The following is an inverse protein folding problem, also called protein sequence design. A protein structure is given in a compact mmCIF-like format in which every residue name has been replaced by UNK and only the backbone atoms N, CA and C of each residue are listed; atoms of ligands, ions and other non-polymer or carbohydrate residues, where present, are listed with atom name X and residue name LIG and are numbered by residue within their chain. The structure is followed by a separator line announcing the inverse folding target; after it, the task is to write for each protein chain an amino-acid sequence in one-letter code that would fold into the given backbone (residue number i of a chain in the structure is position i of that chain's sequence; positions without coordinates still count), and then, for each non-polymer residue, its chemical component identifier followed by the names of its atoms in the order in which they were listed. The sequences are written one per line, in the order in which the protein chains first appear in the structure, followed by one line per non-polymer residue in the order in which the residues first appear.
data_IF_758361534913
#
_entry.id   IF_758361534913
#
_cell.length_a   1.000
_cell.length_b   1.000
_cell.length_c   1.000
_cell.angle_alpha   90.00
_cell.angle_beta   90.00
_cell.angle_gamma   90.00
#
_symmetry.space_group_name_H-M   'P 1'
#
loop_
_entity.id
_entity.type
_entity.pdbx_description
1 polymer ?
#
# COMPACT_ATOMS: atom_id res chain seq x y z
N UNK A 1 -11.12 0.87 2.22
CA UNK A 1 -11.41 1.13 0.93
C UNK A 1 -10.27 1.73 0.47
N UNK A 2 -9.81 2.48 -0.93
CA UNK A 2 -8.82 2.45 -1.65
C UNK A 2 -9.40 3.44 -2.50
N UNK A 3 -8.32 4.22 -2.95
CA UNK A 3 -8.38 5.36 -4.27
C UNK A 3 -7.34 5.27 -4.49
N UNK A 4 -7.41 5.46 -5.94
CA UNK A 4 -6.58 5.22 -7.17
C UNK A 4 -6.38 6.78 -8.34
N UNK A 5 -5.38 7.46 -7.98
CA UNK A 5 -5.08 8.25 -9.37
C UNK A 5 -4.19 7.76 -10.31
N UNK A 6 -4.28 8.17 -11.57
CA UNK A 6 -3.30 7.28 -12.43
C UNK A 6 -3.43 8.53 -13.67
N UNK A 7 -2.77 8.02 -14.87
CA UNK A 7 -2.60 8.96 -16.13
C UNK A 7 -4.29 8.95 -16.80
N UNK A 8 -5.01 7.99 -16.33
CA UNK A 8 -6.53 7.68 -16.88
C UNK A 8 -7.26 8.55 -16.05
N UNK A 9 -6.86 9.23 -14.74
CA UNK A 9 -7.53 10.28 -13.75
C UNK A 9 -7.65 9.09 -12.48
N UNK A 10 -9.61 9.44 -11.89
CA UNK A 10 -9.36 8.91 -10.57
C UNK A 10 -10.66 7.96 -10.13
N UNK A 11 -10.35 7.05 -9.71
CA UNK A 11 -11.30 5.76 -8.85
C UNK A 11 -10.95 6.13 -7.68
N UNK A 12 -12.29 5.41 -7.16
CA UNK A 12 -12.80 5.69 -5.54
C UNK A 12 -13.34 4.51 -5.39
N UNK A 13 -13.38 4.22 -4.03
CA UNK A 13 -14.80 3.49 -3.57
C UNK A 13 -13.89 1.68 -3.71
N UNK A 14 -12.12 2.30 -3.85
CA UNK A 14 -11.87 0.62 -4.37
C UNK A 14 -12.02 -0.34 -3.08
N UNK A 15 -11.85 -1.89 -3.79
CA UNK A 15 -11.60 -2.86 -2.58
C UNK A 15 -10.24 -3.34 -2.78
N UNK A 16 -9.16 -3.89 -2.05
CA UNK A 16 -8.11 -4.25 -1.92
C UNK A 16 -7.98 -5.08 -3.50
N UNK A 17 -9.05 -6.72 -3.69
CA UNK A 17 -9.30 -6.75 -4.37
C UNK A 17 -9.54 -6.04 -6.08
N UNK A 18 -10.35 -5.11 -6.40
CA UNK A 18 -10.50 -4.37 -7.45
C UNK A 18 -9.30 -3.40 -7.75
N UNK A 19 -8.60 -3.38 -6.65
CA UNK A 19 -7.30 -2.58 -7.12
C UNK A 19 -6.00 -3.74 -7.37
N UNK A 20 -6.05 -4.62 -6.99
CA UNK A 20 -5.25 -5.74 -7.75
C UNK A 20 -5.66 -6.17 -9.06
N UNK A 21 -6.87 -5.83 -9.62
CA UNK A 21 -7.46 -6.51 -10.76
C UNK A 21 -6.97 -5.54 -11.90
N UNK A 22 -7.32 -4.22 -11.46
CA UNK A 22 -6.30 -2.41 -12.00
C UNK A 22 -5.40 -2.71 -12.23
N UNK A 23 -4.33 -3.31 -11.31
CA UNK A 23 -2.65 -3.03 -11.78
C UNK A 23 -2.61 -4.87 -12.12
N UNK A 24 -3.51 -5.54 -12.38
CA UNK A 24 -2.45 -7.04 -12.72
C UNK A 24 -3.08 -6.92 -14.39
N UNK A 25 -4.51 -6.25 -14.86
CA UNK A 25 -4.84 -6.14 -16.09
C UNK A 25 -4.43 -4.95 -16.73
N UNK A 26 -3.07 -5.34 -17.64
CA UNK A 26 -2.15 -4.96 -18.25
C UNK A 26 -1.68 -3.11 -17.44
N UNK A 27 -2.47 -2.77 -16.82
CA UNK A 27 -1.78 -1.28 -16.23
C UNK A 27 -0.41 -1.57 -16.55
N UNK A 28 0.17 0.14 -16.91
CA UNK A 28 1.58 0.61 -16.96
C UNK A 28 1.76 1.66 -16.57
N UNK A 29 2.81 1.92 -16.00
CA UNK A 29 3.02 3.71 -15.49
C UNK A 29 2.94 3.90 -13.78
N UNK A 30 2.36 5.03 -13.41
CA UNK A 30 2.79 5.66 -11.88
C UNK A 30 1.49 5.83 -11.48
N UNK A 31 1.19 5.52 -10.51
CA UNK A 31 -0.26 5.28 -9.88
C UNK A 31 -0.29 6.02 -8.21
N UNK A 32 -0.84 6.41 -7.60
CA UNK A 32 -0.81 6.83 -6.02
C UNK A 32 -1.96 6.16 -6.35
N UNK A 33 -2.07 5.80 -4.67
CA UNK A 33 -2.85 5.03 -4.10
C UNK A 33 -3.09 5.12 -2.59
N UNK A 34 -4.54 5.92 -2.08
CA UNK A 34 -4.47 6.72 -1.47
C UNK A 34 -6.04 5.62 -0.09
N UNK A 35 -5.25 5.31 0.70
CA UNK A 35 -6.25 4.68 1.90
C UNK A 35 -6.03 4.31 3.09
N UNK A 36 -7.19 4.59 4.00
CA UNK A 36 -6.86 4.42 5.48
C UNK A 36 -6.16 4.00 6.16
N UNK A 37 -4.85 4.11 6.98
CA UNK A 37 -4.30 3.10 7.35
C UNK A 37 -5.05 2.91 8.64
N UNK A 38 -4.48 1.61 9.49
CA UNK A 38 -4.88 0.99 10.70
C UNK A 38 -5.00 1.82 11.52
N UNK A 39 -4.98 3.14 12.10
CA UNK A 39 -4.85 4.23 12.94
C UNK A 39 -6.03 5.36 12.36
N UNK A 40 -6.82 5.09 11.35
CA UNK A 40 -7.74 5.63 10.42
C UNK A 40 -7.02 6.57 10.15
N UNK A 41 -5.64 6.76 9.42
CA UNK A 41 -5.10 8.35 9.29
C UNK A 41 -5.25 8.42 7.27
N UNK A 42 -5.20 8.88 6.60
CA UNK A 42 -4.75 8.83 5.13
C UNK A 42 -3.68 8.62 4.88
N UNK A 43 -3.39 7.86 4.26
CA UNK A 43 -1.76 7.21 3.99
C UNK A 43 -2.11 7.30 2.31
N UNK A 44 -1.09 7.45 1.78
CA UNK A 44 -0.47 7.13 0.41
C UNK A 44 0.80 6.65 -0.17
N UNK A 45 0.63 5.41 -0.87
CA UNK A 45 1.47 5.03 -1.67
C UNK A 45 1.96 5.69 -3.05
N UNK A 46 2.82 5.62 -3.65
CA UNK A 46 3.32 5.75 -4.81
C UNK A 46 3.95 5.05 -5.21
N UNK A 47 2.93 4.04 -6.40
CA UNK A 47 3.77 2.60 -7.14
C UNK A 47 3.88 2.96 -8.45
N UNK A 48 4.80 2.19 -8.91
CA UNK A 48 5.07 2.11 -10.19
C UNK A 48 4.67 0.61 -10.49
N UNK A 49 4.14 0.36 -11.92
CA UNK A 49 3.41 -0.82 -12.58
C UNK A 49 4.31 -1.21 -13.70
N UNK A 50 4.81 -2.27 -13.61
CA UNK A 50 5.63 -2.90 -14.89
C UNK A 50 5.26 -4.22 -14.90
N UNK A 51 4.64 -4.80 -16.04
CA UNK A 51 4.10 -5.63 -16.59
C UNK A 51 3.52 -6.69 -15.22
N UNK A 52 2.07 -5.58 -15.06
CA UNK A 52 1.38 -6.16 -13.96
C UNK A 52 1.77 -6.01 -12.80
N UNK A 53 2.94 -5.65 -12.30
CA UNK A 53 3.79 -5.56 -10.95
C UNK A 53 3.96 -4.83 -10.61
N UNK A 54 3.25 -4.03 -9.50
CA UNK A 54 3.42 -2.84 -8.54
C UNK A 54 4.88 -3.27 -7.99
N UNK A 55 5.36 -1.78 -7.95
CA UNK A 55 6.56 -1.95 -7.37
C UNK A 55 6.55 -0.20 -6.36
N UNK A 56 7.36 -0.03 -5.05
CA UNK A 56 7.25 1.04 -4.29
C UNK A 56 8.03 1.90 -4.64
N UNK A 57 7.86 3.21 -5.24
CA UNK A 57 8.97 3.96 -5.75
C UNK A 57 9.94 4.58 -4.57
N UNK A 58 9.17 5.19 -3.84
CA UNK A 58 9.85 5.60 -2.67
C UNK A 58 10.65 4.84 -1.60
N UNK A 59 11.05 3.43 -1.80
CA UNK A 59 11.85 2.48 -1.21
C UNK A 59 12.55 2.45 -1.76
N UNK A 60 13.93 2.16 -0.83
CA UNK A 60 15.40 1.64 -1.47
C UNK A 60 15.63 0.47 -2.30
N UNK A 61 16.04 0.39 -3.56
CA UNK A 61 15.80 -1.00 -4.63
C UNK A 61 14.35 -1.12 -5.16
N UNK A 62 13.33 0.11 -4.33
CA UNK A 62 11.76 0.05 -5.51
C UNK A 62 11.16 -1.28 -5.54
N UNK A 63 11.09 -2.15 -4.00
CA UNK A 63 10.59 -3.40 -3.81
C UNK A 63 9.50 -2.99 -4.53
N UNK A 64 8.84 -4.75 -5.04
CA UNK A 64 7.57 -5.29 -5.39
C UNK A 64 6.69 -5.09 -3.91
N UNK A 65 5.21 -4.62 -4.57
CA UNK A 65 4.47 -4.31 -3.60
C UNK A 65 3.97 -5.44 -2.79
N UNK A 66 4.06 -5.49 -1.07
CA UNK A 66 3.34 -6.61 -0.86
C UNK A 66 2.01 -6.48 -0.51
N UNK A 67 1.11 -7.67 -1.16
CA UNK A 67 -0.24 -7.31 -0.90
C UNK A 67 -0.76 -7.71 0.47
N UNK A 68 0.21 -8.83 0.80
CA UNK A 68 -0.51 -9.03 2.28
C UNK A 68 -0.26 -8.30 3.52
N UNK A 69 1.12 -7.54 3.34
CA UNK A 69 1.06 -6.32 4.02
C UNK A 69 0.05 -5.02 3.74
N UNK A 70 -0.02 -5.16 2.26
CA UNK A 70 -1.53 -3.69 2.03
C UNK A 70 -2.48 -3.91 2.44
N UNK A 71 -2.98 -5.58 2.68
CA UNK A 71 -4.33 -5.95 3.62
C UNK A 71 -4.06 -5.72 5.04
N UNK A 72 -2.95 -5.94 5.46
CA UNK A 72 -3.10 -5.53 7.18
C UNK A 72 -2.68 -4.19 7.22
N UNK A 73 -2.43 -3.33 6.60
CA UNK A 73 -1.94 -2.05 6.51
C UNK A 73 -3.41 -0.97 6.70
N UNK A 74 -4.27 -1.20 5.56
CA UNK A 74 -5.53 -1.01 5.46
C UNK A 74 -6.54 -1.13 6.34
N UNK A 75 -6.84 -2.83 6.82
CA UNK A 75 -7.54 -3.10 7.97
C UNK A 75 -7.02 -3.34 9.07
N UNK A 76 -7.78 -2.80 10.18
CA UNK A 76 -6.94 -2.47 11.76
C UNK A 76 -6.71 -4.09 12.74
N UNK A 77 -6.38 -5.12 11.65
CA UNK A 77 -5.90 -6.17 12.37
C UNK A 77 -3.92 -6.52 11.76
N UNK A 78 -3.83 -6.49 12.69
CA UNK A 78 -1.62 -6.68 12.12
C UNK A 78 -1.58 -7.73 12.82
N UNK A 79 -0.77 -9.00 11.99
CA UNK A 79 0.11 -9.71 12.44
C UNK A 79 1.57 -8.96 13.24
N UNK A 80 1.30 -9.11 14.46
CA UNK A 80 2.49 -8.71 15.55
C UNK A 80 3.75 -8.50 14.70
N UNK A 81 4.14 -9.87 14.50
CA UNK A 81 5.52 -9.95 13.63
C UNK A 81 6.22 -8.55 12.68
N UNK A 82 5.19 -8.11 12.44
CA UNK A 82 5.30 -7.57 10.83
C UNK A 82 5.94 -6.01 11.06
N UNK A 83 5.84 -5.44 12.13
CA UNK A 83 6.33 -4.34 12.87
C UNK A 83 7.40 -4.60 13.14
N UNK A 84 8.15 -5.18 13.50
CA UNK A 84 9.18 -5.09 14.17
C UNK A 84 10.49 -5.61 13.10
N UNK A 85 9.93 -6.15 11.70
CA UNK A 85 10.95 -5.96 10.49
C UNK A 85 11.14 -4.96 9.41
N UNK A 86 10.33 -4.23 9.45
CA UNK A 86 9.97 -2.88 8.14
C UNK A 86 10.33 -1.87 8.73
N UNK A 87 10.10 -1.50 10.25
CA UNK A 87 9.97 -0.29 11.11
C UNK A 87 10.47 -0.71 12.33
N UNK A 88 11.95 -0.71 12.45
CA UNK A 88 12.44 -0.82 13.92
C UNK A 88 11.99 0.12 15.44
N UNK A 89 12.25 1.20 14.14
CA UNK A 89 12.35 2.75 14.92
C UNK A 89 10.41 3.19 15.33
N UNK A 90 9.53 2.22 15.39
CA UNK A 90 8.17 2.69 15.40
C UNK A 90 7.87 1.35 16.46
N UNK A 91 8.87 0.69 16.96
CA UNK A 91 8.52 -0.03 18.38
C UNK A 91 9.03 0.72 19.52
N UNK A 92 10.12 1.25 19.66
CA UNK A 92 10.39 2.16 20.68
C UNK A 92 8.98 2.93 21.16
N UNK A 93 8.15 3.56 20.16
CA UNK A 93 7.50 4.30 20.78
C UNK A 93 5.80 3.39 21.26
N UNK A 94 6.19 2.29 21.63
CA UNK A 94 4.69 1.33 21.77
C UNK A 94 5.18 0.62 22.99
N UNK A 95 6.73 0.53 23.58
CA UNK A 95 6.94 0.29 24.79
C UNK A 95 7.20 0.95 25.67
N UNK A 96 6.73 2.18 25.17
CA UNK A 96 6.65 3.36 26.36
C UNK A 96 5.81 3.75 27.11
N UNK A 97 4.39 3.11 27.11
CA UNK A 97 3.09 3.46 28.09
C UNK A 97 2.09 2.19 28.10
#
# INVERSE_FOLDING_TARGET
MFEVWDEHGHATGLTLQALKIRISNDYQGDLMVRYSNKLGLPTTLFLTVHKGIAYQRFKAGSPKLDWEWLAGAGNGHTPRDFMSEQFPLLQFSLDNN
#
